data_IF_494720377299
#
_entry.id   IF_494720377299
#
_cell.length_a   1.000
_cell.length_b   1.000
_cell.length_c   1.000
_cell.angle_alpha   90.00
_cell.angle_beta   90.00
_cell.angle_gamma   90.00
#
_symmetry.space_group_name_H-M   'P 1'
#
loop_
_entity.id
_entity.type
_entity.pdbx_description
1 polymer ?
#
# COMPACT_ATOMS: atom_id res chain seq x y z
N UNK A 1 52.91 -24.33 78.41
CA UNK A 1 53.85 -22.64 78.00
C UNK A 1 52.80 -22.19 76.85
N UNK A 2 51.89 -21.85 77.11
CA UNK A 2 51.47 -21.00 75.60
C UNK A 2 51.77 -19.76 75.21
N UNK A 3 52.72 -20.01 74.56
CA UNK A 3 53.54 -18.86 74.27
C UNK A 3 52.86 -17.87 72.87
N UNK A 4 51.85 -17.01 73.51
CA UNK A 4 50.55 -16.14 72.21
C UNK A 4 51.68 -15.69 71.18
N UNK A 5 52.80 -15.57 71.51
CA UNK A 5 53.44 -15.24 69.94
C UNK A 5 53.36 -16.64 68.90
N UNK A 6 53.99 -17.31 69.42
CA UNK A 6 54.14 -19.15 68.79
C UNK A 6 52.84 -18.54 67.44
N UNK A 7 51.53 -18.16 68.13
CA UNK A 7 50.30 -18.28 67.27
C UNK A 7 50.47 -17.38 66.22
N UNK A 8 50.32 -16.56 66.57
CA UNK A 8 50.68 -15.13 65.75
C UNK A 8 51.80 -15.54 64.51
N UNK A 9 53.17 -15.97 65.07
CA UNK A 9 53.97 -16.70 63.58
C UNK A 9 53.45 -18.05 63.23
N UNK A 10 52.73 -18.68 63.53
CA UNK A 10 51.79 -19.95 62.73
C UNK A 10 50.65 -19.42 61.56
N UNK A 11 49.71 -18.63 62.55
CA UNK A 11 48.30 -17.46 61.49
C UNK A 11 49.42 -17.33 60.51
N UNK A 12 50.65 -16.09 60.94
CA UNK A 12 51.27 -15.80 59.63
C UNK A 12 51.57 -15.98 58.50
N UNK A 13 52.30 -17.56 58.93
CA UNK A 13 52.61 -18.46 58.09
C UNK A 13 52.01 -19.12 57.52
N UNK A 14 50.69 -19.53 57.58
CA UNK A 14 49.83 -20.14 57.03
C UNK A 14 48.67 -19.33 56.16
N UNK A 15 49.21 -17.72 56.30
CA UNK A 15 48.89 -16.62 55.62
C UNK A 15 49.04 -16.51 54.18
N UNK A 16 50.40 -16.62 54.30
CA UNK A 16 51.39 -16.53 53.36
C UNK A 16 51.10 -17.72 52.35
N UNK A 17 51.08 -19.22 53.24
CA UNK A 17 51.05 -20.52 52.15
C UNK A 17 50.00 -20.60 51.44
N UNK A 18 48.81 -19.73 52.31
CA UNK A 18 47.14 -19.47 51.72
C UNK A 18 46.88 -18.49 50.52
N UNK A 19 47.96 -17.52 50.56
CA UNK A 19 48.21 -16.69 49.67
C UNK A 19 49.05 -16.67 48.33
N UNK A 20 49.88 -17.90 49.06
CA UNK A 20 50.55 -18.55 47.44
C UNK A 20 49.96 -19.82 46.76
N UNK A 21 48.49 -20.81 47.74
CA UNK A 21 47.78 -21.47 47.19
C UNK A 21 46.41 -20.93 46.56
N UNK A 22 46.35 -19.64 46.57
CA UNK A 22 45.47 -18.96 45.35
C UNK A 22 46.30 -18.60 44.25
N UNK A 23 45.88 -18.94 43.45
CA UNK A 23 46.33 -18.61 41.94
C UNK A 23 45.42 -17.44 41.80
N UNK A 24 46.15 -16.46 41.62
CA UNK A 24 45.81 -15.37 40.71
C UNK A 24 44.49 -15.17 40.19
N UNK A 25 43.38 -15.12 40.50
CA UNK A 25 42.33 -15.00 39.66
C UNK A 25 42.18 -13.67 39.37
N UNK A 26 42.68 -13.47 38.18
CA UNK A 26 42.50 -11.62 37.71
C UNK A 26 41.36 -11.48 37.41
N UNK A 27 40.32 -10.82 38.54
CA UNK A 27 39.15 -10.69 37.99
C UNK A 27 38.79 -9.47 37.19
N UNK A 28 38.37 -10.20 35.91
CA UNK A 28 37.81 -9.43 34.97
C UNK A 28 38.43 -9.44 33.31
N UNK A 29 39.69 -9.79 32.94
CA UNK A 29 40.42 -9.58 31.82
C UNK A 29 39.98 -10.86 30.97
N UNK A 30 39.93 -12.32 31.25
CA UNK A 30 39.02 -13.24 30.14
C UNK A 30 37.69 -12.76 30.15
N UNK A 31 36.77 -11.86 30.96
CA UNK A 31 35.68 -11.88 30.68
C UNK A 31 35.27 -10.56 29.73
N UNK A 32 36.11 -9.67 29.58
CA UNK A 32 36.01 -8.25 29.01
C UNK A 32 36.50 -8.99 27.42
N UNK A 33 37.73 -9.41 27.11
CA UNK A 33 38.46 -10.51 26.33
C UNK A 33 37.66 -11.11 25.41
N UNK A 34 36.48 -12.40 26.30
CA UNK A 34 35.53 -12.83 25.42
C UNK A 34 34.44 -11.84 25.27
N UNK A 35 33.94 -10.97 25.85
CA UNK A 35 33.17 -10.37 25.24
C UNK A 35 33.59 -9.64 24.46
N UNK A 36 34.70 -8.44 24.04
CA UNK A 36 34.91 -7.97 22.90
C UNK A 36 35.31 -9.35 21.45
N UNK A 37 35.77 -10.24 21.36
CA UNK A 37 35.79 -11.16 20.75
C UNK A 37 34.45 -12.17 20.09
N UNK A 38 33.34 -11.69 21.01
CA UNK A 38 31.80 -12.19 20.86
C UNK A 38 31.13 -10.93 19.95
N UNK A 39 31.83 -10.16 20.28
CA UNK A 39 31.42 -8.69 19.27
C UNK A 39 32.13 -8.49 17.69
N UNK A 40 33.80 -8.92 17.96
CA UNK A 40 34.11 -9.02 16.65
C UNK A 40 33.75 -10.02 16.20
N UNK A 41 33.08 -11.37 16.37
CA UNK A 41 32.71 -12.31 15.63
C UNK A 41 31.03 -11.78 15.19
N UNK A 42 29.90 -11.59 15.95
CA UNK A 42 29.01 -10.61 15.56
C UNK A 42 29.12 -9.92 14.59
N UNK A 43 30.25 -8.88 14.34
CA UNK A 43 31.02 -7.68 13.16
C UNK A 43 30.70 -8.45 12.09
N UNK A 44 31.62 -9.39 12.07
CA UNK A 44 31.78 -10.77 11.04
C UNK A 44 30.93 -10.68 10.37
N UNK A 45 30.35 -11.58 11.43
CA UNK A 45 28.97 -11.68 10.72
C UNK A 45 27.61 -10.90 10.13
N UNK A 46 27.87 -9.67 11.06
CA UNK A 46 27.15 -8.69 10.29
C UNK A 46 28.10 -8.03 9.07
N UNK A 47 29.38 -8.34 8.69
CA UNK A 47 29.72 -7.85 7.36
C UNK A 47 29.20 -8.72 6.46
N UNK A 48 29.19 -10.13 6.74
CA UNK A 48 29.29 -11.57 5.43
C UNK A 48 27.43 -11.12 5.01
N UNK A 49 26.97 -10.68 6.21
CA UNK A 49 25.21 -10.37 6.16
C UNK A 49 24.99 -9.11 4.87
N UNK A 50 25.79 -8.22 4.80
CA UNK A 50 25.24 -7.17 4.48
C UNK A 50 26.08 -6.90 3.05
N UNK A 51 27.52 -7.77 2.86
CA UNK A 51 27.94 -7.88 1.68
C UNK A 51 26.68 -9.14 0.92
N UNK A 52 25.87 -9.70 1.65
CA UNK A 52 25.00 -10.94 0.55
C UNK A 52 23.95 -10.04 0.72
N UNK A 53 23.70 -9.12 1.13
CA UNK A 53 22.29 -7.95 1.19
C UNK A 53 23.03 -7.26 -0.56
N UNK A 54 23.93 -6.71 -0.79
CA UNK A 54 24.17 -5.90 -1.06
C UNK A 54 24.18 -6.67 -2.82
N UNK A 55 24.94 -8.23 -3.23
CA UNK A 55 24.97 -8.39 -3.67
C UNK A 55 23.07 -8.84 -4.14
N UNK A 56 22.48 -9.09 -3.49
CA UNK A 56 21.23 -9.60 -3.34
C UNK A 56 20.03 -8.34 -4.33
N UNK A 57 20.90 -7.12 -3.34
CA UNK A 57 20.01 -6.29 -4.04
C UNK A 57 20.57 -5.75 -5.22
N UNK A 58 21.98 -5.90 -5.59
CA UNK A 58 22.38 -5.72 -7.01
C UNK A 58 21.50 -6.69 -7.92
N UNK A 59 21.44 -7.86 -7.92
CA UNK A 59 20.65 -8.71 -8.72
C UNK A 59 19.58 -8.86 -8.90
N UNK A 60 18.44 -8.29 -7.75
CA UNK A 60 17.06 -7.18 -8.05
C UNK A 60 17.19 -6.33 -8.84
N UNK A 61 18.24 -5.31 -8.77
CA UNK A 61 18.24 -4.25 -9.39
C UNK A 61 18.19 -4.09 -11.14
N UNK A 62 19.70 -5.45 -10.88
CA UNK A 62 19.76 -5.97 -12.27
C UNK A 62 18.31 -6.98 -13.54
N UNK A 63 17.92 -7.42 -12.73
CA UNK A 63 16.49 -7.98 -12.67
C UNK A 63 15.50 -7.29 -13.18
N UNK A 64 15.12 -6.21 -12.16
CA UNK A 64 14.49 -4.99 -12.65
C UNK A 64 14.43 -4.52 -14.13
N UNK A 65 15.60 -3.77 -14.22
CA UNK A 65 15.82 -3.25 -14.88
C UNK A 65 16.22 -3.98 -16.21
N UNK A 66 16.45 -5.32 -16.48
CA UNK A 66 16.08 -5.69 -17.36
C UNK A 66 14.50 -5.91 -17.61
N UNK A 67 13.75 -6.47 -16.72
CA UNK A 67 12.23 -6.65 -17.15
C UNK A 67 11.96 -5.85 -17.57
N UNK A 68 12.47 -4.55 -17.12
CA UNK A 68 11.67 -3.16 -17.73
C UNK A 68 11.86 -2.68 -19.07
N UNK A 69 13.40 -2.89 -19.55
CA UNK A 69 13.76 -2.91 -20.79
C UNK A 69 13.03 -4.12 -21.46
N UNK A 70 12.79 -5.43 -21.07
CA UNK A 70 11.81 -5.99 -22.10
C UNK A 70 10.33 -6.22 -21.88
N UNK A 71 10.34 -5.15 -21.02
CA UNK A 71 8.30 -4.82 -21.14
C UNK A 71 8.47 -3.53 -22.01
N UNK A 72 9.73 -2.47 -22.12
CA UNK A 72 9.67 -1.21 -22.72
C UNK A 72 9.74 -1.48 -24.33
N UNK A 73 10.61 -2.46 -24.61
CA UNK A 73 10.27 -3.21 -25.89
C UNK A 73 9.55 -3.75 -26.32
N UNK A 74 8.85 -4.58 -26.02
CA UNK A 74 7.44 -4.81 -26.22
C UNK A 74 6.24 -3.62 -26.21
N UNK A 75 6.14 -3.10 -25.59
CA UNK A 75 5.33 -1.96 -25.68
C UNK A 75 5.75 -1.09 -27.13
N UNK A 76 6.84 -0.99 -27.12
CA UNK A 76 7.51 -0.23 -28.78
C UNK A 76 7.29 -0.91 -29.89
N UNK A 77 7.32 -2.18 -29.33
CA UNK A 77 6.62 -3.40 -30.79
C UNK A 77 5.25 -3.12 -31.39
N UNK A 78 4.19 -3.07 -30.24
CA UNK A 78 3.05 -2.78 -29.80
C UNK A 78 2.23 -1.65 -30.61
N UNK A 79 3.32 -0.52 -30.60
CA UNK A 79 2.98 0.54 -30.61
C UNK A 79 3.53 0.74 -32.00
N UNK A 80 4.35 0.28 -32.85
CA UNK A 80 5.45 0.15 -33.90
C UNK A 80 4.30 -0.49 -34.88
N UNK A 81 3.36 -1.45 -34.39
CA UNK A 81 2.53 -2.47 -35.16
C UNK A 81 1.26 -1.92 -35.37
N UNK A 82 0.62 -1.08 -34.36
CA UNK A 82 -0.83 -0.26 -34.44
C UNK A 82 -0.30 1.21 -35.39
N UNK A 83 0.77 1.41 -35.62
CA UNK A 83 1.31 2.40 -36.56
C UNK A 83 1.09 2.20 -37.58
N UNK A 84 1.58 0.95 -37.62
CA UNK A 84 1.82 0.29 -39.74
C UNK A 84 0.07 0.61 -39.84
N UNK A 85 -1.11 -0.48 -38.59
CA UNK A 85 -2.33 -0.33 -38.95
C UNK A 85 -2.81 0.68 -39.79
N UNK A 86 -2.35 1.56 -38.79
CA UNK A 86 -2.87 3.41 -39.17
C UNK A 86 -2.31 3.37 -40.83
N UNK A 87 -1.16 3.40 -41.01
CA UNK A 87 -0.89 3.47 -42.15
C UNK A 87 -1.19 2.78 -43.50
N UNK A 88 -1.54 1.38 -43.30
CA UNK A 88 -2.32 0.50 -43.92
C UNK A 88 -3.91 0.80 -44.13
N UNK A 89 -4.38 1.69 -43.07
CA UNK A 89 -5.62 1.74 -43.59
C UNK A 89 -5.95 3.33 -44.27
N UNK A 90 -4.73 4.29 -43.49
CA UNK A 90 -4.75 5.40 -44.30
C UNK A 90 -4.82 5.16 -45.84
N UNK A 91 -3.99 4.08 -46.37
CA UNK A 91 -3.54 3.61 -47.79
C UNK A 91 -5.16 3.33 -48.08
N UNK A 92 -5.31 2.07 -47.50
CA UNK A 92 -6.99 1.32 -48.41
C UNK A 92 -7.94 2.59 -48.23
N UNK A 93 -8.02 3.26 -47.56
CA UNK A 93 -9.27 4.88 -47.38
C UNK A 93 -8.26 5.33 -48.46
N UNK A 94 -7.24 6.03 -48.71
CA UNK A 94 -6.65 6.63 -50.31
C UNK A 94 -7.17 6.11 -51.37
N UNK A 95 -6.71 4.81 -51.16
CA UNK A 95 -6.89 3.44 -52.50
C UNK A 95 -8.01 3.55 -53.03
N UNK A 96 -9.59 3.81 -52.30
CA UNK A 96 -10.96 3.97 -52.20
C UNK A 96 -11.08 5.26 -52.80
N UNK A 97 -10.58 6.15 -52.09
CA UNK A 97 -11.18 7.36 -52.48
C UNK A 97 -10.65 8.00 -53.94
N UNK A 98 -9.66 7.31 -54.42
CA UNK A 98 -9.08 7.57 -55.41
C UNK A 98 -9.86 6.72 -56.87
N UNK A 99 -9.93 5.55 -56.39
CA UNK A 99 -10.92 4.64 -57.07
C UNK A 99 -12.15 5.03 -57.41
N UNK A 100 -12.60 5.96 -56.78
CA UNK A 100 -13.76 6.62 -56.79
C UNK A 100 -14.13 7.84 -57.43
N UNK A 101 -13.06 8.20 -57.73
CA UNK A 101 -12.70 10.02 -58.41
C UNK A 101 -12.02 9.33 -59.25
N UNK A 102 -12.16 8.45 -60.31
CA UNK A 102 -11.57 7.88 -61.79
C UNK A 102 -12.66 7.58 -62.12
N UNK A 103 -13.83 7.18 -61.56
CA UNK A 103 -15.57 7.16 -62.73
C UNK A 103 -15.85 8.75 -62.99
N UNK A 104 -15.71 9.02 -64.68
CA UNK A 104 -16.72 9.62 -65.27
C UNK A 104 -18.17 9.86 -65.19
N UNK A 105 -18.43 9.52 -64.11
CA UNK A 105 -19.98 9.81 -63.88
C UNK A 105 -20.61 11.38 -63.97
N UNK A 106 -20.43 11.56 -64.97
CA UNK A 106 -21.65 12.65 -65.67
C UNK A 106 -22.59 11.96 -65.54
N UNK A 107 -23.32 12.21 -64.49
CA UNK A 107 -24.70 12.61 -64.07
C UNK A 107 -25.15 13.49 -63.10
N UNK A 108 -25.26 14.62 -63.63
CA UNK A 108 -26.65 15.40 -63.30
C UNK A 108 -26.86 15.81 -61.53
N UNK A 109 -26.73 17.60 -61.52
CA UNK A 109 -27.01 18.49 -60.68
C UNK A 109 -28.23 18.96 -60.48
N UNK A 110 -28.85 18.30 -58.68
CA UNK A 110 -30.03 18.49 -57.93
C UNK A 110 -29.55 18.01 -56.52
N UNK A 111 -29.43 18.21 -55.33
CA UNK A 111 -30.34 19.91 -55.05
C UNK A 111 -28.69 20.38 -54.07
N UNK A 112 -28.52 21.71 -54.02
CA UNK A 112 -27.87 22.57 -53.29
C UNK A 112 -28.87 22.84 -51.99
N UNK A 113 -28.01 23.24 -50.67
CA UNK A 113 -28.29 24.19 -49.69
C UNK A 113 -29.06 23.83 -48.42
N UNK A 114 -28.93 23.53 -47.62
CA UNK A 114 -28.92 23.91 -46.24
C UNK A 114 -28.05 23.74 -45.71
N UNK A 115 -27.05 24.30 -45.37
CA UNK A 115 -25.63 24.86 -44.44
C UNK A 115 -26.25 26.06 -44.03
N UNK A 116 -26.96 26.83 -43.05
CA UNK A 116 -26.44 27.86 -42.54
C UNK A 116 -27.55 28.57 -41.17
N UNK A 117 -27.11 27.78 -39.84
CA UNK A 117 -27.23 28.22 -38.63
C UNK A 117 -26.49 27.70 -36.99
N UNK A 118 -24.95 28.35 -37.40
CA UNK A 118 -24.47 28.37 -36.20
C UNK A 118 -24.32 29.97 -35.84
N UNK A 119 -24.14 30.79 -35.02
CA UNK A 119 -23.34 31.87 -34.29
C UNK A 119 -24.23 33.37 -34.77
N UNK A 120 -25.10 33.82 -34.24
CA UNK A 120 -25.71 35.61 -33.51
C UNK A 120 -26.62 35.24 -32.47
N UNK A 121 -26.68 35.43 -31.27
CA UNK A 121 -25.65 36.77 -30.67
C UNK A 121 -26.31 36.13 -29.24
N UNK A 122 -25.43 37.20 -28.64
CA UNK A 122 -25.60 37.00 -27.26
C UNK A 122 -26.94 37.78 -26.53
N UNK A 123 -27.36 37.19 -25.38
CA UNK A 123 -27.78 38.37 -24.73
C UNK A 123 -29.76 37.51 -24.22
N UNK A 124 -29.34 36.86 -22.88
CA UNK A 124 -30.56 37.17 -21.89
C UNK A 124 -29.84 35.64 -20.64
N UNK A 125 -29.39 36.51 -19.48
CA UNK A 125 -29.44 36.12 -18.30
C UNK A 125 -31.01 35.62 -17.62
N UNK A 126 -31.26 35.06 -17.53
CA UNK A 126 -31.97 34.84 -15.90
C UNK A 126 -32.32 33.29 -15.21
N UNK A 127 -31.64 32.52 -14.11
CA UNK A 127 -32.09 31.58 -13.82
C UNK A 127 -33.58 32.49 -12.79
N UNK A 128 -34.39 32.16 -12.24
CA UNK A 128 -34.55 31.05 -10.98
C UNK A 128 -35.48 30.10 -11.03
N UNK A 129 -35.39 29.07 -9.87
CA UNK A 129 -36.30 28.04 -9.59
C UNK A 129 -37.24 28.78 -8.68
N UNK A 130 -38.79 28.22 -9.08
CA UNK A 130 -39.55 27.33 -7.71
C UNK A 130 -39.84 26.12 -7.46
N UNK A 131 -39.53 25.00 -6.97
CA UNK A 131 -40.70 23.81 -7.16
C UNK A 131 -42.06 24.00 -6.61
N UNK A 132 -42.38 22.61 -6.34
CA UNK A 132 -43.42 22.43 -6.00
C UNK A 132 -43.56 20.75 -5.79
N UNK A 133 -43.87 20.00 -4.00
CA UNK A 133 -44.22 19.04 -4.03
C UNK A 133 -45.42 18.26 -4.64
N UNK A 134 -45.62 16.60 -5.03
CA UNK A 134 -46.76 16.31 -4.47
C UNK A 134 -46.62 15.33 -4.20
N UNK A 135 -46.96 14.47 -3.31
CA UNK A 135 -46.49 12.96 -2.78
C UNK A 135 -48.15 12.68 -3.03
N UNK A 136 -47.94 11.28 -2.88
CA UNK A 136 -49.57 10.12 -2.86
C UNK A 136 -49.47 9.43 -2.70
N UNK A 137 -49.19 8.22 -1.23
CA UNK A 137 -49.26 6.61 -1.47
C UNK A 137 -50.86 6.37 -1.18
N UNK A 138 -50.61 4.89 -1.01
CA UNK A 138 -51.31 3.95 -0.16
C UNK A 138 -52.90 3.85 -0.81
N UNK A 139 -52.94 2.28 -1.39
CA UNK A 139 -53.90 1.46 -0.79
C UNK A 139 -53.82 -0.22 -1.20
N UNK A 140 -53.65 -0.96 -0.83
CA UNK A 140 -54.34 -1.45 0.40
C UNK A 140 -55.93 -2.57 -0.28
N UNK A 141 -55.21 -3.74 0.69
CA UNK A 141 -56.35 -4.90 0.27
C UNK A 141 -55.51 -6.28 -0.29
N UNK A 142 -56.24 -7.47 0.33
CA UNK A 142 -56.08 -7.96 1.71
C UNK A 142 -55.94 -9.67 1.96
N UNK A 143 -55.56 -10.40 2.89
CA UNK A 143 -55.05 -11.14 3.31
C UNK A 143 -56.12 -12.57 2.79
N UNK A 144 -55.91 -13.85 3.44
CA UNK A 144 -56.18 -14.69 5.06
C UNK A 144 -55.29 -15.34 4.78
N UNK A 145 -55.04 -15.64 5.91
CA UNK A 145 -55.22 -16.36 6.89
C UNK A 145 -55.09 -18.29 6.94
N UNK A 146 -54.08 -18.11 7.75
CA UNK A 146 -53.77 -19.21 9.23
C UNK A 146 -52.32 -19.40 10.04
N UNK A 147 -52.10 -19.47 11.12
CA UNK A 147 -53.10 -19.33 12.64
C UNK A 147 -51.83 -19.71 13.62
N UNK A 148 -52.10 -18.61 14.14
CA UNK A 148 -51.09 -19.20 16.02
C UNK A 148 -49.93 -19.78 16.38
N UNK A 149 -49.12 -19.52 17.07
CA UNK A 149 -48.90 -18.15 18.40
C UNK A 149 -47.59 -18.88 18.92
N UNK A 150 -46.48 -18.11 18.81
CA UNK A 150 -46.30 -17.31 20.52
C UNK A 150 -45.19 -16.25 20.14
N UNK A 151 -45.86 -15.32 20.40
CA UNK A 151 -44.50 -13.60 20.66
C UNK A 151 -44.06 -13.98 21.80
N UNK A 152 -42.60 -13.78 21.36
CA UNK A 152 -41.44 -13.12 22.52
C UNK A 152 -40.56 -11.93 21.88
N UNK A 153 -40.82 -10.57 21.81
CA UNK A 153 -40.47 -9.44 21.18
C UNK A 153 -39.25 -9.58 20.41
N UNK A 154 -39.22 -9.58 19.16
CA UNK A 154 -37.64 -9.13 18.42
C UNK A 154 -38.18 -7.66 18.42
N UNK A 155 -37.18 -6.64 19.21
CA UNK A 155 -36.84 -5.67 19.13
C UNK A 155 -36.02 -5.47 17.77
N UNK A 156 -37.02 -4.83 16.40
CA UNK A 156 -35.57 -4.55 15.52
C UNK A 156 -34.71 -3.71 16.02
N UNK A 157 -33.32 -3.85 15.64
CA UNK A 157 -32.77 -2.81 15.61
C UNK A 157 -32.46 -2.30 14.05
N UNK A 158 -33.40 -1.19 14.26
CA UNK A 158 -33.40 -0.29 12.83
C UNK A 158 -31.75 0.34 13.26
N UNK A 159 -30.51 -0.80 12.94
CA UNK A 159 -29.72 -0.06 12.22
C UNK A 159 -29.41 0.94 11.65
N UNK A 160 -29.87 2.36 11.84
CA UNK A 160 -29.04 3.65 11.11
C UNK A 160 -27.69 3.26 11.11
N UNK A 161 -27.35 2.01 10.00
CA UNK A 161 -26.10 1.98 9.67
C UNK A 161 -25.65 3.70 9.29
N UNK A 162 -25.27 4.45 10.26
CA UNK A 162 -24.01 5.79 10.37
C UNK A 162 -23.39 4.96 10.00
N UNK A 163 -22.57 5.18 8.84
CA UNK A 163 -21.62 4.70 7.79
C UNK A 163 -20.12 4.73 8.77
N UNK A 164 -20.25 3.80 8.75
CA UNK A 164 -18.20 3.71 10.39
C UNK A 164 -17.51 4.30 9.06
N UNK A 165 -17.05 5.15 10.19
CA UNK A 165 -15.94 5.90 9.29
C UNK A 165 -14.90 5.14 9.09
N UNK A 166 -14.28 5.12 8.27
CA UNK A 166 -12.56 5.13 7.92
C UNK A 166 -11.75 4.64 8.88
N UNK A 167 -11.55 5.93 9.74
CA UNK A 167 -10.81 5.31 10.73
C UNK A 167 -11.31 4.27 12.00
N UNK A 168 -12.65 3.73 12.57
CA UNK A 168 -13.18 3.17 13.00
C UNK A 168 -13.30 1.40 12.51
N UNK A 169 -13.51 1.47 11.38
CA UNK A 169 -12.78 -0.06 10.58
C UNK A 169 -11.29 -0.01 11.01
N UNK A 170 -10.82 0.65 10.89
CA UNK A 170 -9.23 0.65 10.53
C UNK A 170 -8.39 1.12 11.99
N UNK A 171 -9.22 1.06 13.34
CA UNK A 171 -8.56 1.89 14.01
C UNK A 171 -6.94 1.18 14.73
N UNK A 172 -6.90 -0.16 14.33
CA UNK A 172 -5.94 -0.70 14.78
C UNK A 172 -4.93 -0.21 13.89
N UNK A 173 -4.72 -0.13 12.52
CA UNK A 173 -3.80 0.12 11.55
C UNK A 173 -3.39 1.71 12.23
N UNK A 174 -4.08 2.39 12.70
CA UNK A 174 -3.87 3.65 12.68
C UNK A 174 -3.21 4.15 14.17
N UNK A 175 -3.44 3.16 14.69
CA UNK A 175 -2.86 3.07 16.72
C UNK A 175 -1.13 2.74 16.17
N UNK A 176 -1.40 2.01 15.49
CA UNK A 176 0.18 1.42 14.96
C UNK A 176 0.74 2.68 14.27
N UNK A 177 0.10 3.07 13.58
CA UNK A 177 0.94 4.08 12.86
C UNK A 177 1.19 5.80 13.98
N UNK A 178 0.22 5.81 14.47
CA UNK A 178 0.85 6.50 15.64
C UNK A 178 2.00 6.26 16.98
N UNK A 179 1.75 4.86 17.00
CA UNK A 179 2.98 4.72 17.78
C UNK A 179 4.72 4.49 16.78
N UNK A 180 4.74 5.31 15.65
CA UNK A 180 5.72 5.41 14.55
C UNK A 180 6.34 4.60 14.36
N UNK A 181 4.99 3.16 13.95
CA UNK A 181 5.20 2.17 13.28
C UNK A 181 5.72 2.59 12.02
N UNK A 182 6.67 1.99 10.50
CA UNK A 182 6.41 1.93 9.78
C UNK A 182 5.33 1.23 8.97
N UNK A 183 5.00 1.83 7.64
CA UNK A 183 3.99 1.94 6.90
C UNK A 183 4.20 0.21 6.62
N UNK A 184 5.29 -0.35 5.96
CA UNK A 184 5.57 -1.79 5.85
C UNK A 184 5.64 -2.52 7.20
N UNK A 185 5.61 -2.42 8.09
CA UNK A 185 5.54 -2.85 9.51
C UNK A 185 3.70 -3.09 9.62
N UNK A 186 2.99 -2.42 9.52
CA UNK A 186 1.72 -1.94 9.19
C UNK A 186 1.30 -3.09 8.56
N UNK A 187 1.57 -2.86 7.49
CA UNK A 187 1.28 -4.24 6.32
C UNK A 187 1.38 -5.37 6.82
N UNK A 188 2.64 -5.72 7.19
CA UNK A 188 2.42 -7.30 7.60
C UNK A 188 1.78 -7.36 9.02
N UNK A 189 1.50 -7.01 9.51
CA UNK A 189 1.23 -6.59 10.81
C UNK A 189 -0.20 -6.54 10.83
N UNK A 190 -1.17 -6.01 10.02
CA UNK A 190 -2.56 -5.94 9.41
C UNK A 190 -2.84 -6.63 8.10
N UNK A 191 -2.15 -7.56 7.84
CA UNK A 191 -1.86 -8.59 6.33
C UNK A 191 -2.36 -7.47 5.17
N UNK A 192 -2.54 -6.24 5.55
CA UNK A 192 -2.65 -5.71 4.08
C UNK A 192 -1.76 -4.84 3.42
N UNK A 193 -1.76 -5.27 1.92
CA UNK A 193 -0.54 -4.45 0.92
C UNK A 193 -0.01 -3.04 1.62
N UNK A 194 1.47 -2.82 1.35
CA UNK A 194 1.80 -1.33 1.36
C UNK A 194 0.79 -0.05 0.75
N UNK A 195 0.48 -0.28 0.18
CA UNK A 195 -0.13 1.01 -1.41
C UNK A 195 -1.58 0.74 -0.31
N UNK A 196 -2.18 -0.15 0.01
CA UNK A 196 -3.38 -0.08 0.80
C UNK A 196 -3.39 0.34 2.25
N UNK A 197 -2.58 0.35 2.75
CA UNK A 197 -2.62 0.90 4.21
C UNK A 197 -2.34 2.49 4.11
N UNK A 198 -1.32 2.78 2.89
CA UNK A 198 -0.90 4.74 2.53
C UNK A 198 -2.39 4.55 2.00
N UNK A 199 -3.23 4.32 1.45
CA UNK A 199 -4.34 4.63 0.72
C UNK A 199 -5.69 4.65 1.98
N UNK A 200 -5.51 4.17 2.72
CA UNK A 200 -6.49 4.03 4.22
C UNK A 200 -6.19 5.35 5.29
N UNK A 201 -4.51 5.26 5.16
CA UNK A 201 -4.40 6.74 5.76
C UNK A 201 -4.60 8.42 5.20
N UNK A 202 -4.72 7.61 3.78
CA UNK A 202 -4.95 9.35 3.10
C UNK A 202 -6.42 9.80 2.87
N UNK A 203 -7.38 8.38 2.45
CA UNK A 203 -8.74 8.71 2.78
C UNK A 203 -9.17 9.21 4.03
N UNK A 204 -8.72 8.73 5.26
CA UNK A 204 -8.91 9.13 6.84
C UNK A 204 -8.44 10.30 6.57
N UNK A 205 -7.51 10.90 6.36
CA UNK A 205 -6.81 12.48 6.64
C UNK A 205 -8.20 13.63 5.58
N UNK A 206 -8.78 12.92 4.25
CA UNK A 206 -9.60 13.61 3.56
C UNK A 206 -11.03 13.31 4.65
N UNK A 207 -11.42 12.79 5.00
CA UNK A 207 -12.82 12.27 5.89
C UNK A 207 -12.67 13.47 7.12
N UNK A 208 -11.28 13.55 7.73
CA UNK A 208 -11.63 14.69 8.90
C UNK A 208 -11.39 15.58 8.59
N UNK A 209 -10.98 16.18 7.18
CA UNK A 209 -11.41 17.76 6.40
C UNK A 209 -13.03 18.19 6.28
N UNK A 210 -13.77 17.21 5.56
CA UNK A 210 -15.08 17.40 5.45
C UNK A 210 -16.06 17.39 6.61
#
# INVERSE_FOLDING_TARGET
>A
MDQPWIYIVLLGAAAVVYAWLLPKRQPGRGTEEAVVQKVEATLEQYMADIENDNDELIELVSGMKQEHTVKQAALQEQVAELRSRIVELERQAMFATVSMQTEPVSKEIQHTATSHQAAVAYGQLQSPQPGMSVQEGYSGSEAPLITMEEQTALQDPETEQEAESIRDRYQELFALHEQGKSVDYIAKQSGIQRGEVQLILQLAEREDVT
#
